data_IF_687195752632
#
_entry.id   IF_687195752632
#
_cell.length_a   1.000
_cell.length_b   1.000
_cell.length_c   1.000
_cell.angle_alpha   90.00
_cell.angle_beta   90.00
_cell.angle_gamma   90.00
#
_symmetry.space_group_name_H-M   'P 1'
#
loop_
_entity.id
_entity.type
_entity.pdbx_description
1 polymer ?
#
# COMPACT_ATOMS: atom_id res chain seq x y z
N UNK A 1 -27.37 58.80 -73.97
CA UNK A 1 -27.01 57.62 -73.05
C UNK A 1 -27.46 57.14 -72.42
N UNK A 2 -27.32 55.63 -73.07
CA UNK A 2 -28.37 54.63 -72.45
C UNK A 2 -27.91 54.04 -71.04
N UNK A 3 -29.23 53.70 -70.42
CA UNK A 3 -28.96 52.95 -69.29
C UNK A 3 -28.62 51.56 -69.47
N UNK A 4 -28.13 50.97 -70.00
CA UNK A 4 -27.89 49.79 -69.99
C UNK A 4 -26.41 49.27 -70.21
N UNK A 5 -25.59 50.36 -70.00
CA UNK A 5 -24.10 49.72 -69.72
C UNK A 5 -23.39 49.81 -68.31
N UNK A 6 -24.30 50.02 -67.40
CA UNK A 6 -23.70 49.71 -65.43
C UNK A 6 -23.94 48.15 -65.05
N UNK A 7 -24.47 47.45 -65.63
CA UNK A 7 -24.70 45.89 -65.52
C UNK A 7 -23.71 45.16 -65.04
N UNK A 8 -22.57 45.19 -65.94
CA UNK A 8 -21.82 43.91 -66.33
C UNK A 8 -20.31 43.76 -65.40
N UNK A 9 -20.07 44.33 -64.57
CA UNK A 9 -19.20 44.17 -63.77
C UNK A 9 -19.55 44.26 -62.53
N UNK A 10 -20.89 43.37 -62.11
CA UNK A 10 -20.69 43.08 -60.04
C UNK A 10 -20.19 41.49 -60.01
N UNK A 11 -19.10 41.13 -60.06
CA UNK A 11 -18.51 39.54 -59.68
C UNK A 11 -18.87 39.09 -58.45
N UNK A 12 -19.60 38.39 -57.50
CA UNK A 12 -20.04 38.24 -56.31
C UNK A 12 -19.02 36.94 -56.13
N UNK A 13 -17.92 37.47 -55.37
CA UNK A 13 -16.53 36.15 -54.72
C UNK A 13 -17.62 35.99 -53.37
N UNK A 14 -18.48 34.61 -53.77
CA UNK A 14 -19.16 33.72 -52.75
C UNK A 14 -17.48 33.44 -51.91
N UNK A 15 -17.60 33.83 -50.77
CA UNK A 15 -16.36 33.31 -49.67
C UNK A 15 -17.10 31.68 -49.30
N UNK A 16 -16.68 30.73 -49.62
CA UNK A 16 -17.07 29.36 -49.39
C UNK A 16 -16.21 28.91 -48.27
N UNK A 17 -16.91 29.20 -46.83
CA UNK A 17 -16.76 29.47 -45.55
C UNK A 17 -16.28 27.56 -45.64
N UNK A 18 -15.40 26.90 -45.90
CA UNK A 18 -15.35 24.99 -45.99
C UNK A 18 -14.28 25.45 -44.22
N UNK A 19 -15.74 24.99 -43.68
CA UNK A 19 -15.89 24.71 -42.30
C UNK A 19 -15.55 22.90 -42.30
N UNK A 20 -13.72 22.66 -42.00
CA UNK A 20 -13.66 21.30 -41.85
C UNK A 20 -13.43 20.78 -41.01
N UNK A 21 -14.72 20.34 -40.53
CA UNK A 21 -15.13 19.79 -39.38
C UNK A 21 -14.34 18.82 -39.18
N UNK A 22 -12.70 18.65 -38.38
CA UNK A 22 -12.25 17.86 -37.90
C UNK A 22 -12.45 16.54 -37.68
N UNK A 23 -13.00 15.45 -37.79
CA UNK A 23 -13.98 14.44 -37.33
C UNK A 23 -12.56 13.71 -36.70
N UNK A 24 -12.46 14.14 -35.32
CA UNK A 24 -11.37 13.66 -34.40
C UNK A 24 -12.05 11.80 -34.71
N UNK A 25 -11.55 11.07 -35.88
CA UNK A 25 -11.52 10.10 -35.61
C UNK A 25 -11.21 9.46 -34.45
N UNK A 26 -12.17 8.88 -33.56
CA UNK A 26 -11.56 8.39 -32.03
C UNK A 26 -11.07 6.88 -32.46
N UNK A 27 -9.60 6.81 -31.81
CA UNK A 27 -8.60 5.73 -31.93
C UNK A 27 -9.99 4.50 -31.01
N UNK A 28 -10.51 3.93 -31.63
CA UNK A 28 -10.68 2.51 -31.08
C UNK A 28 -9.59 2.29 -30.67
N UNK A 29 -8.97 2.36 -29.06
CA UNK A 29 -7.99 2.02 -28.75
C UNK A 29 -8.74 0.36 -28.33
N UNK A 30 -8.24 -0.63 -28.64
CA UNK A 30 -8.84 -1.81 -28.47
C UNK A 30 -8.74 -2.22 -27.06
N UNK A 31 -9.66 -1.62 -25.49
CA UNK A 31 -9.22 -2.08 -24.65
C UNK A 31 -8.97 -3.66 -24.29
N UNK A 32 -7.45 -3.96 -23.93
CA UNK A 32 -7.82 -5.29 -23.37
C UNK A 32 -8.52 -5.39 -22.15
N UNK A 33 -9.46 -6.71 -22.33
CA UNK A 33 -10.44 -7.51 -21.36
C UNK A 33 -9.97 -8.37 -20.75
N UNK A 34 -10.01 -8.21 -19.17
CA UNK A 34 -9.85 -9.50 -18.14
C UNK A 34 -10.63 -9.93 -17.46
N UNK A 35 -11.01 -10.71 -16.89
CA UNK A 35 -11.81 -11.10 -15.57
C UNK A 35 -11.66 -10.40 -14.55
N UNK A 36 -10.65 -9.97 -14.16
CA UNK A 36 -10.12 -9.27 -13.13
C UNK A 36 -8.76 -8.67 -13.10
N UNK A 37 -8.68 -7.42 -12.56
CA UNK A 37 -7.30 -6.17 -12.75
C UNK A 37 -7.05 -6.59 -10.86
N UNK A 38 -5.69 -6.38 -10.76
CA UNK A 38 -5.43 -6.65 -9.32
C UNK A 38 -4.51 -5.16 -9.32
N UNK A 39 -4.93 -4.70 -8.70
CA UNK A 39 -3.50 -3.11 -8.53
C UNK A 39 -2.51 -3.48 -6.90
N UNK A 40 -1.75 -3.79 -7.51
CA UNK A 40 -0.62 -4.26 -6.39
C UNK A 40 0.13 -5.94 -6.76
N UNK A 41 1.17 -5.87 -6.87
CA UNK A 41 1.50 -7.13 -7.47
C UNK A 41 2.99 -7.67 -5.71
N UNK A 42 2.96 -7.27 -4.87
CA UNK A 42 3.55 -7.73 -4.22
C UNK A 42 2.83 -8.92 -3.49
N UNK A 43 2.69 -9.31 -2.06
CA UNK A 43 2.63 -10.74 -2.01
C UNK A 43 1.07 -10.73 -1.70
N UNK A 44 0.03 -10.26 -1.51
CA UNK A 44 -1.40 -10.05 -1.44
C UNK A 44 -1.78 -10.03 -3.07
N UNK A 45 -1.42 -9.61 -3.90
CA UNK A 45 -1.68 -9.74 -4.83
C UNK A 45 -1.29 -10.68 -5.96
N UNK A 46 -0.12 -10.87 -5.77
CA UNK A 46 -0.08 -12.23 -6.33
C UNK A 46 -0.28 -13.66 -5.65
N UNK A 47 -0.91 -13.47 -4.55
CA UNK A 47 -1.49 -14.55 -3.74
C UNK A 47 -2.76 -14.79 -4.78
N UNK A 48 -3.40 -13.79 -4.60
CA UNK A 48 -4.93 -13.63 -5.61
C UNK A 48 -4.98 -14.41 -6.52
N UNK A 49 -3.83 -13.81 -7.69
CA UNK A 49 -3.53 -14.13 -8.67
C UNK A 49 -3.37 -15.48 -8.85
N UNK A 50 -2.46 -15.94 -7.71
CA UNK A 50 -1.69 -17.23 -7.92
C UNK A 50 -3.81 -18.51 -7.72
N UNK A 51 -4.92 -18.00 -7.12
CA UNK A 51 -5.81 -18.41 -6.75
C UNK A 51 -6.83 -18.69 -8.06
N UNK A 52 -6.96 -16.88 -9.17
CA UNK A 52 -7.31 -16.95 -10.19
C UNK A 52 -6.71 -17.37 -11.17
N UNK A 53 -5.44 -17.45 -11.42
CA UNK A 53 -4.77 -18.20 -12.37
C UNK A 53 -5.03 -20.29 -12.32
N UNK A 54 -5.04 -20.60 -11.38
CA UNK A 54 -4.98 -22.12 -11.14
C UNK A 54 -6.66 -22.13 -11.14
N UNK A 55 -7.41 -21.25 -11.27
CA UNK A 55 -8.71 -21.31 -11.92
C UNK A 55 -8.78 -20.95 -13.20
N UNK A 56 -8.28 -20.71 -14.00
CA UNK A 56 -8.29 -20.25 -15.52
C UNK A 56 -8.56 -19.13 -15.81
N UNK A 57 -8.74 -17.64 -14.82
CA UNK A 57 -9.02 -16.61 -14.98
C UNK A 57 -8.10 -16.17 -16.11
N UNK A 58 -8.85 -14.57 -16.48
CA UNK A 58 -7.91 -13.66 -17.32
C UNK A 58 -7.41 -12.62 -16.14
N UNK A 59 -6.40 -12.85 -15.68
CA UNK A 59 -5.68 -11.81 -14.35
C UNK A 59 -4.89 -11.19 -15.43
N UNK A 60 -4.92 -9.57 -14.94
CA UNK A 60 -3.66 -8.65 -14.89
C UNK A 60 -3.41 -7.78 -13.70
N UNK A 61 -2.48 -8.10 -13.56
CA UNK A 61 -1.33 -7.75 -12.12
C UNK A 61 -0.70 -6.65 -13.07
N UNK A 62 -0.91 -4.93 -12.31
CA UNK A 62 -0.23 -3.65 -12.41
C UNK A 62 0.04 -3.15 -10.98
N UNK A 63 1.40 -3.44 -10.93
CA UNK A 63 2.42 -3.29 -9.97
C UNK A 63 3.28 -2.14 -9.90
N UNK A 64 3.75 -0.97 -9.29
CA UNK A 64 4.61 0.30 -9.54
C UNK A 64 5.57 -0.05 -8.31
N UNK A 65 6.16 -1.85 -7.93
CA UNK A 65 7.46 -1.91 -7.79
C UNK A 65 8.15 -1.74 -6.29
N UNK A 66 7.10 -0.68 -5.75
CA UNK A 66 7.78 0.00 -4.50
C UNK A 66 6.49 -0.47 -3.10
N UNK A 67 7.28 -2.13 -2.68
CA UNK A 67 6.52 -2.91 -1.60
C UNK A 67 6.99 -1.84 -0.49
N UNK A 68 6.36 -1.76 0.85
CA UNK A 68 6.52 -1.43 2.19
C UNK A 68 7.80 -1.86 2.60
N UNK A 69 8.35 -3.14 2.62
CA UNK A 69 9.09 -3.28 3.30
C UNK A 69 10.67 -3.80 2.59
N UNK A 70 10.77 -2.78 1.19
CA UNK A 70 11.69 -2.84 0.36
C UNK A 70 13.28 -2.87 1.06
N UNK A 71 13.45 -2.19 2.22
CA UNK A 71 14.37 -1.84 2.52
C UNK A 71 14.93 -2.64 4.01
N UNK A 72 13.71 -3.55 4.21
CA UNK A 72 14.20 -4.51 5.56
C UNK A 72 15.12 -5.95 4.64
N UNK A 73 16.05 -6.01 5.59
CA UNK A 73 16.99 -6.84 4.97
C UNK A 73 16.77 -8.49 5.21
N UNK A 74 15.64 -8.81 6.09
CA UNK A 74 15.40 -9.97 6.30
C UNK A 74 13.88 -9.85 6.82
N UNK A 75 12.89 -11.03 5.95
CA UNK A 75 11.73 -11.30 6.37
C UNK A 75 11.63 -12.34 7.53
N UNK A 76 10.97 -12.19 8.66
CA UNK A 76 10.50 -13.45 9.50
C UNK A 76 9.07 -13.70 9.47
N UNK A 77 8.53 -14.40 10.65
CA UNK A 77 7.81 -14.62 10.73
C UNK A 77 6.43 -15.26 9.48
N UNK A 78 6.84 -15.77 8.38
CA UNK A 78 6.36 -16.42 7.52
C UNK A 78 6.91 -18.29 7.32
N UNK A 79 6.25 -18.96 7.23
CA UNK A 79 6.78 -20.06 7.33
C UNK A 79 7.01 -20.58 5.76
N UNK A 80 7.63 -21.61 6.33
CA UNK A 80 9.02 -21.88 4.65
C UNK A 80 10.04 -20.55 4.23
N UNK A 81 9.76 -19.24 4.92
CA UNK A 81 10.12 -18.16 3.48
C UNK A 81 10.79 -17.55 4.74
N UNK A 82 10.98 -18.21 6.29
CA UNK A 82 11.41 -17.26 7.50
C UNK A 82 13.03 -17.59 7.01
N UNK A 83 13.71 -15.94 7.51
CA UNK A 83 15.01 -15.67 7.34
C UNK A 83 15.01 -15.20 5.63
N UNK A 84 14.67 -15.33 4.47
CA UNK A 84 14.47 -14.79 3.28
C UNK A 84 14.19 -13.51 3.71
N UNK A 85 15.12 -12.78 1.98
CA UNK A 85 14.72 -11.39 1.91
C UNK A 85 13.08 -11.32 1.20
N UNK A 86 13.12 -10.11 1.42
CA UNK A 86 11.61 -9.63 0.68
C UNK A 86 11.84 -9.70 -0.68
N UNK A 87 13.07 -9.65 -1.34
CA UNK A 87 12.98 -9.90 -2.93
C UNK A 87 13.26 -11.21 -2.83
N UNK A 88 13.73 -11.84 -2.11
CA UNK A 88 14.08 -13.56 -2.67
C UNK A 88 12.38 -14.25 -2.80
N UNK A 89 11.59 -13.73 -1.44
CA UNK A 89 10.28 -14.23 -1.57
C UNK A 89 9.71 -13.54 -2.41
N UNK A 90 9.45 -12.20 -3.04
CA UNK A 90 8.30 -11.77 -3.51
C UNK A 90 8.91 -12.22 -5.44
N UNK A 91 10.05 -12.35 -5.90
CA UNK A 91 10.67 -12.97 -6.83
C UNK A 91 10.10 -14.56 -7.02
N UNK A 92 10.40 -15.06 -5.93
CA UNK A 92 9.94 -16.95 -6.11
C UNK A 92 8.40 -16.51 -6.10
N UNK A 93 7.43 -15.93 -5.56
CA UNK A 93 6.17 -15.69 -5.84
C UNK A 93 5.77 -15.50 -6.85
N UNK A 94 6.78 -14.26 -7.44
CA UNK A 94 6.12 -13.99 -9.02
C UNK A 94 6.43 -15.02 -10.13
N UNK A 95 7.39 -15.39 -9.80
CA UNK A 95 8.07 -16.71 -10.95
C UNK A 95 7.03 -18.16 -10.68
N UNK A 96 6.10 -17.96 -9.72
CA UNK A 96 5.32 -19.12 -9.69
C UNK A 96 4.10 -18.55 -10.00
N UNK A 97 3.52 -17.51 -9.70
CA UNK A 97 1.98 -17.05 -10.80
C UNK A 97 2.38 -16.54 -11.98
N UNK A 98 3.24 -16.28 -12.51
CA UNK A 98 3.52 -16.20 -13.69
C UNK A 98 3.79 -17.73 -14.82
N UNK A 99 3.47 -18.27 -13.77
CA UNK A 99 3.50 -20.23 -14.63
C UNK A 99 2.16 -20.09 -15.35
N UNK A 100 1.61 -19.86 -15.00
CA UNK A 100 -0.48 -19.76 -15.31
C UNK A 100 -0.21 -18.46 -16.31
N UNK A 101 -0.44 -19.08 -17.67
CA UNK A 101 -0.61 -18.10 -19.28
C UNK A 101 -1.34 -17.46 -19.29
N UNK A 102 -3.27 -17.27 -18.03
CA UNK A 102 -3.79 -16.79 -18.24
C UNK A 102 -3.37 -15.55 -17.16
N UNK A 103 -2.37 -15.44 -16.63
CA UNK A 103 -2.09 -14.48 -15.54
C UNK A 103 -0.66 -13.29 -16.33
N UNK A 104 -1.02 -12.79 -16.82
CA UNK A 104 -0.07 -11.46 -16.99
C UNK A 104 0.23 -10.01 -15.41
N UNK A 105 1.80 -9.73 -16.05
CA UNK A 105 2.13 -8.83 -15.30
C UNK A 105 2.36 -7.35 -15.44
N UNK A 106 2.83 -6.31 -15.29
CA UNK A 106 3.02 -5.17 -16.18
C UNK A 106 3.64 -4.46 -14.99
N UNK A 107 4.18 -4.09 -15.01
CA UNK A 107 5.60 -2.75 -13.83
C UNK A 107 4.51 -1.48 -14.59
N UNK A 108 3.71 -1.02 -14.19
CA UNK A 108 3.11 0.68 -14.01
C UNK A 108 2.18 0.94 -12.60
N UNK A 109 1.67 2.04 -12.78
CA UNK A 109 1.01 2.29 -11.61
C UNK A 109 -0.43 3.33 -12.30
N UNK A 110 -1.41 2.12 -11.67
CA UNK A 110 -2.39 2.60 -11.69
C UNK A 110 -2.77 4.27 -11.13
N UNK A 111 -3.37 5.28 -11.71
CA UNK A 111 -3.70 6.55 -11.18
C UNK A 111 -4.92 6.45 -11.44
N UNK A 112 -6.04 5.95 -12.37
CA UNK A 112 -7.54 6.17 -11.92
C UNK A 112 -8.11 5.36 -12.22
N UNK A 113 -8.99 5.05 -12.13
CA UNK A 113 -10.22 4.01 -11.91
C UNK A 113 -11.67 4.85 -11.98
N UNK A 114 -12.76 3.69 -13.19
CA UNK A 114 -13.95 4.18 -13.39
C UNK A 114 -14.24 3.29 -13.66
N UNK A 115 -15.86 3.11 -13.26
CA UNK A 115 -16.88 2.12 -13.29
C UNK A 115 -17.64 2.72 -14.41
N UNK A 116 -18.26 1.76 -14.94
CA UNK A 116 -19.05 1.89 -16.26
C UNK A 116 -20.06 0.77 -16.36
N UNK A 117 -21.40 0.73 -16.32
CA UNK A 117 -22.39 -0.41 -16.16
C UNK A 117 -21.47 -1.39 -15.49
N UNK A 118 -21.16 -2.68 -15.69
CA UNK A 118 -20.99 -3.90 -14.72
C UNK A 118 -19.06 -3.81 -15.25
N UNK A 119 -18.58 -2.95 -16.00
CA UNK A 119 -16.82 -3.00 -15.97
C UNK A 119 -16.28 -1.90 -14.90
N UNK A 120 -15.27 -2.37 -15.35
CA UNK A 120 -14.36 -0.88 -14.61
C UNK A 120 -13.02 -1.10 -15.49
N UNK A 121 -12.52 0.29 -15.60
CA UNK A 121 -11.62 0.67 -15.97
C UNK A 121 -10.36 1.69 -15.27
N UNK A 122 -9.38 0.72 -15.72
CA UNK A 122 -8.16 1.19 -14.87
C UNK A 122 -7.44 1.97 -16.15
N UNK A 123 -6.92 3.33 -15.72
CA UNK A 123 -5.64 3.73 -16.55
C UNK A 123 -4.41 3.77 -15.48
N UNK A 124 -3.29 3.75 -16.63
CA UNK A 124 -1.97 4.04 -15.70
C UNK A 124 -0.92 5.11 -16.20
N UNK A 125 -0.27 5.13 -15.37
CA UNK A 125 0.82 6.55 -15.65
C UNK A 125 1.70 6.07 -17.08
N UNK A 126 1.33 4.99 -17.64
CA UNK A 126 2.21 5.02 -18.91
C UNK A 126 1.19 5.46 -19.88
N UNK A 127 -0.09 5.95 -19.38
CA UNK A 127 -1.24 5.90 -20.80
C UNK A 127 -1.85 5.05 -20.79
N UNK A 128 -1.51 3.35 -20.30
CA UNK A 128 -2.28 2.61 -20.79
C UNK A 128 -3.77 2.50 -20.41
N UNK A 129 -4.60 1.65 -20.27
CA UNK A 129 -5.49 1.56 -20.02
C UNK A 129 -6.41 0.02 -20.39
N UNK A 130 -7.14 -0.74 -19.67
CA UNK A 130 -7.66 -1.68 -19.26
C UNK A 130 -8.86 -2.02 -18.76
N UNK A 131 -9.98 -3.03 -19.15
CA UNK A 131 -10.69 -3.31 -18.73
C UNK A 131 -11.07 -4.60 -17.98
N UNK A 132 -12.13 -4.28 -16.98
CA UNK A 132 -12.13 -5.61 -16.32
C UNK A 132 -13.75 -5.82 -15.53
N UNK A 133 -14.06 -7.05 -15.32
CA UNK A 133 -15.38 -7.53 -14.55
C UNK A 133 -15.38 -7.47 -13.07
N UNK A 134 -14.29 -7.37 -12.38
CA UNK A 134 -13.95 -7.22 -10.79
C UNK A 134 -12.34 -6.80 -10.68
N UNK A 135 -12.41 -6.14 -9.71
CA UNK A 135 -11.25 -5.38 -9.04
C UNK A 135 -10.24 -5.79 -7.95
N UNK A 136 -9.03 -5.89 -7.15
CA UNK A 136 -8.95 -6.40 -6.78
C UNK A 136 -7.70 -4.85 -6.29
N UNK A 137 -7.77 -4.58 -4.75
CA UNK A 137 -6.70 -3.36 -4.37
C UNK A 137 -5.98 -4.45 -3.34
N UNK A 138 -4.84 -4.29 -3.91
CA UNK A 138 -3.57 -5.30 -2.89
C UNK A 138 -2.68 -4.01 -2.81
N UNK A 139 -2.84 -2.87 -2.35
CA UNK A 139 -1.94 -1.78 -3.23
C UNK A 139 -1.31 -1.47 -1.43
N UNK A 140 -1.57 -2.06 0.03
CA UNK A 140 -0.52 -1.84 0.77
C UNK A 140 -1.06 -0.28 1.42
N UNK A 141 -0.13 -0.30 2.31
CA UNK A 141 -0.33 1.36 2.92
C UNK A 141 1.24 2.01 2.88
N UNK A 142 1.36 3.00 3.03
CA UNK A 142 2.08 4.02 2.75
C UNK A 142 2.45 4.70 4.45
N UNK A 143 3.63 4.41 5.32
CA UNK A 143 3.96 4.84 6.57
C UNK A 143 4.14 6.61 6.43
N UNK A 144 3.51 7.01 7.50
CA UNK A 144 3.95 8.79 7.15
C UNK A 144 4.96 9.06 8.11
N UNK A 145 6.29 9.12 7.62
CA UNK A 145 7.93 9.71 8.55
C UNK A 145 7.62 10.97 9.07
N UNK A 146 7.65 10.94 10.64
CA UNK A 146 7.83 12.33 11.30
C UNK A 146 9.44 12.82 10.33
N UNK A 147 9.34 14.37 11.22
CA UNK A 147 10.42 14.79 10.81
C UNK A 147 10.98 14.88 11.85
N UNK A 148 11.84 13.69 12.06
CA UNK A 148 13.13 12.75 12.50
C UNK A 148 14.51 12.91 11.80
N UNK A 149 15.36 13.87 11.53
CA UNK A 149 16.75 13.52 10.86
C UNK A 149 17.03 11.94 11.54
N UNK A 150 17.54 11.00 10.04
CA UNK A 150 18.04 9.47 10.56
C UNK A 150 16.36 8.30 10.88
N UNK A 151 15.84 8.73 11.27
CA UNK A 151 14.41 7.79 11.28
C UNK A 151 14.15 7.08 10.13
N UNK A 152 13.86 8.08 9.07
CA UNK A 152 13.50 7.32 7.48
C UNK A 152 14.58 6.33 7.32
N UNK A 153 16.15 6.71 7.27
CA UNK A 153 17.16 5.53 6.87
C UNK A 153 17.36 4.38 8.26
N UNK A 154 16.77 4.38 8.68
CA UNK A 154 16.70 3.39 10.08
C UNK A 154 15.36 2.98 10.07
N UNK A 155 14.64 3.13 9.27
CA UNK A 155 12.98 2.27 8.99
C UNK A 155 12.85 1.31 8.44
N UNK A 156 12.35 0.23 8.72
CA UNK A 156 12.75 -1.34 8.58
C UNK A 156 13.94 -2.14 8.66
N UNK A 157 14.74 -1.57 9.24
CA UNK A 157 16.58 -1.94 9.82
C UNK A 157 16.69 -2.18 11.38
N UNK A 158 16.31 -0.51 11.62
CA UNK A 158 16.76 -1.25 13.40
C UNK A 158 15.60 0.27 14.20
N UNK A 159 14.91 0.78 13.07
CA UNK A 159 14.01 1.21 13.75
C UNK A 159 12.53 0.76 12.66
N UNK A 160 11.69 -0.13 13.77
CA UNK A 160 10.81 -1.13 13.53
C UNK A 160 9.48 -1.08 13.63
N UNK A 161 8.36 -1.54 13.19
CA UNK A 161 6.81 -1.63 13.68
C UNK A 161 6.33 -2.44 14.34
N UNK A 162 6.88 -4.17 13.90
CA UNK A 162 6.05 -5.07 14.57
C UNK A 162 7.36 -6.29 15.37
N UNK A 163 6.81 -6.09 16.50
CA UNK A 163 7.34 -6.86 17.52
C UNK A 163 7.50 -8.56 17.06
N UNK A 164 6.36 -9.13 16.45
CA UNK A 164 6.60 -10.36 15.46
C UNK A 164 7.32 -10.42 14.57
N UNK A 165 7.01 -9.37 13.27
CA UNK A 165 8.27 -9.54 12.34
C UNK A 165 9.65 -9.27 12.45
N UNK A 166 10.33 -8.75 13.62
CA UNK A 166 11.56 -8.06 14.06
C UNK A 166 12.13 -8.37 15.06
N UNK A 167 11.27 -8.64 16.21
CA UNK A 167 11.52 -9.16 18.17
C UNK A 167 12.66 -9.69 18.16
N UNK A 168 12.65 -10.99 17.40
CA UNK A 168 13.64 -12.25 17.57
C UNK A 168 15.06 -11.89 17.81
N UNK A 169 15.47 -10.85 16.49
CA UNK A 169 16.61 -10.82 16.10
C UNK A 169 17.32 -9.56 16.38
N UNK A 170 16.70 -8.51 17.45
CA UNK A 170 16.78 -7.33 18.88
C UNK A 170 16.28 -7.72 19.83
N UNK A 171 16.09 -9.07 19.97
CA UNK A 171 16.32 -9.60 21.67
C UNK A 171 17.51 -8.93 22.06
N UNK A 172 17.30 -9.51 23.74
CA UNK A 172 17.87 -8.88 24.69
C UNK A 172 19.34 -7.66 24.32
N UNK A 173 18.58 -6.69 23.28
CA UNK A 173 19.10 -5.17 23.28
C UNK A 173 18.58 -4.45 23.92
N UNK A 174 19.36 -3.06 24.47
CA UNK A 174 18.71 -1.85 24.78
C UNK A 174 17.81 -1.20 23.87
N UNK A 175 16.67 -1.25 23.99
CA UNK A 175 15.77 -0.76 23.08
C UNK A 175 14.66 0.13 23.22
N UNK A 176 14.17 1.23 22.45
CA UNK A 176 13.80 2.29 22.63
C UNK A 176 11.97 1.86 22.21
N UNK A 177 11.12 2.64 22.59
CA UNK A 177 9.40 3.02 21.80
C UNK A 177 9.51 3.96 21.67
N UNK A 178 9.22 4.48 20.23
CA UNK A 178 9.15 5.92 19.83
C UNK A 178 7.30 5.58 19.70
N UNK A 179 6.74 5.82 21.01
CA UNK A 179 5.12 6.25 20.82
C UNK A 179 4.69 6.93 22.02
N UNK A 180 3.57 7.35 22.22
CA UNK A 180 2.42 7.48 23.32
C UNK A 180 1.73 6.79 23.83
N UNK A 181 0.97 7.64 24.71
CA UNK A 181 -0.34 6.72 25.25
C UNK A 181 -0.71 5.36 24.96
N UNK A 182 -1.70 5.00 24.82
CA UNK A 182 -2.04 3.55 24.44
C UNK A 182 -1.51 2.89 23.64
N UNK A 183 -1.09 3.57 22.33
CA UNK A 183 -0.17 2.80 21.40
C UNK A 183 1.14 2.70 22.54
N UNK A 184 1.74 3.12 23.02
CA UNK A 184 3.25 2.78 23.68
C UNK A 184 2.63 2.25 24.48
N UNK A 185 1.93 1.73 25.24
CA UNK A 185 1.28 0.85 26.68
C UNK A 185 1.08 -0.24 26.11
N UNK A 186 0.50 -0.67 24.68
CA UNK A 186 -0.55 -1.76 23.68
C UNK A 186 1.14 -2.50 23.77
N UNK A 187 2.38 -1.38 23.07
CA UNK A 187 3.53 -2.21 22.47
C UNK A 187 4.66 -2.82 23.81
N UNK A 188 4.32 -1.98 24.86
CA UNK A 188 5.27 -1.87 26.23
C UNK A 188 5.50 -3.65 26.29
N UNK A 189 4.48 -4.14 27.02
CA UNK A 189 4.34 -6.05 27.15
C UNK A 189 4.71 -6.96 26.17
N UNK A 190 4.81 -6.67 25.29
CA UNK A 190 5.11 -7.40 24.00
C UNK A 190 6.71 -7.17 23.83
N UNK A 191 7.10 -6.07 23.93
CA UNK A 191 8.49 -5.44 23.87
C UNK A 191 9.52 -6.27 25.06
N UNK A 192 8.85 -5.71 25.98
CA UNK A 192 9.64 -6.02 27.59
C UNK A 192 9.56 -7.78 27.74
N UNK A 193 9.06 -8.91 26.67
CA UNK A 193 8.90 -10.12 26.40
C UNK A 193 10.12 -10.74 25.97
N UNK A 194 10.82 -9.32 25.32
CA UNK A 194 12.11 -9.22 24.44
C UNK A 194 13.73 -8.77 25.12
N UNK A 195 13.13 -8.14 25.76
CA UNK A 195 14.43 -7.52 26.35
C UNK A 195 14.22 -6.92 27.72
N UNK A 196 15.48 -6.73 28.51
CA UNK A 196 15.11 -6.21 29.73
C UNK A 196 15.41 -4.59 29.88
N UNK A 197 15.85 -4.37 28.45
CA UNK A 197 16.20 -2.90 28.68
C UNK A 197 15.76 -2.07 28.12
N UNK A 198 14.22 -1.75 28.54
CA UNK A 198 13.36 -1.31 28.01
C UNK A 198 13.15 0.49 28.01
N UNK A 199 12.63 1.16 27.31
CA UNK A 199 12.64 2.51 27.70
C UNK A 199 11.17 2.69 26.51
N UNK A 200 10.21 3.74 26.85
CA UNK A 200 9.59 4.62 26.21
C UNK A 200 9.84 5.69 25.80
N UNK A 201 9.97 6.40 24.71
CA UNK A 201 10.06 7.55 24.31
C UNK A 201 9.45 8.05 23.69
N UNK A 202 8.41 9.28 24.45
CA UNK A 202 6.91 9.88 24.11
C UNK A 202 7.36 10.81 23.07
N UNK A 203 8.12 11.41 22.86
CA UNK A 203 8.71 12.87 22.14
C UNK A 203 7.91 13.94 22.42
N UNK A 204 7.90 14.03 23.56
CA UNK A 204 6.87 15.17 24.27
C UNK A 204 6.73 14.61 25.61
N UNK A 205 5.13 15.35 26.18
CA UNK A 205 5.19 14.73 27.09
C UNK A 205 3.95 13.73 27.80
N UNK A 206 4.08 12.65 28.48
CA UNK A 206 3.17 11.48 28.44
C UNK A 206 2.06 11.59 28.85
N UNK A 207 1.44 10.29 27.87
CA UNK A 207 0.01 10.54 27.80
C UNK A 207 -0.55 9.09 28.81
N UNK A 208 0.27 9.23 30.14
CA UNK A 208 -0.34 7.93 30.27
C UNK A 208 -1.07 8.03 31.41
N UNK A 209 -2.75 7.24 31.85
CA UNK A 209 -3.01 7.64 33.41
C UNK A 209 -2.09 6.97 33.93
N UNK A 210 -2.36 7.07 35.74
CA UNK A 210 -1.48 6.82 36.83
C UNK A 210 -1.81 5.18 37.18
N UNK A 211 -2.25 4.52 36.84
CA UNK A 211 -2.55 3.31 36.36
C UNK A 211 -1.61 2.44 35.83
N UNK A 212 -1.64 3.13 34.21
CA UNK A 212 -0.67 2.72 33.00
C UNK A 212 0.67 2.88 33.69
N UNK A 213 1.04 4.33 34.32
CA UNK A 213 2.32 4.86 34.91
C UNK A 213 3.22 3.55 35.97
N UNK A 214 2.16 3.11 36.76
CA UNK A 214 1.97 2.10 38.00
C UNK A 214 2.26 0.56 37.06
N UNK A 215 1.63 0.11 36.33
CA UNK A 215 2.14 -0.46 35.65
C UNK A 215 3.76 -0.84 34.76
N UNK A 216 4.08 0.28 34.33
CA UNK A 216 5.48 0.24 33.38
C UNK A 216 6.49 1.03 34.65
N UNK A 217 6.05 1.62 35.94
CA UNK A 217 7.30 1.66 36.77
C UNK A 217 7.76 0.25 37.68
N UNK A 218 6.43 -0.78 37.56
CA UNK A 218 6.63 -2.18 37.82
C UNK A 218 7.39 -3.01 37.43
N UNK A 219 7.38 -2.98 35.91
CA UNK A 219 8.48 -3.56 34.79
C UNK A 219 9.47 -3.10 34.91
N UNK A 220 10.13 -1.93 35.38
CA UNK A 220 11.56 -1.11 35.43
C UNK A 220 11.49 -0.95 33.84
N UNK A 221 10.26 0.09 33.44
CA UNK A 221 10.17 0.75 32.12
C UNK A 221 10.21 1.88 32.26
N UNK A 222 11.65 2.86 31.63
CA UNK A 222 11.46 3.86 32.00
C UNK A 222 10.82 4.69 31.17
N UNK A 223 10.45 6.06 31.28
CA UNK A 223 9.62 6.95 30.34
C UNK A 223 10.21 8.17 30.53
N UNK A 224 10.84 8.33 28.99
CA UNK A 224 11.64 9.91 28.65
C UNK A 224 10.36 10.98 27.38
N UNK A 225 10.48 12.02 28.42
CA UNK A 225 9.35 12.83 27.92
C UNK A 225 9.85 13.69 27.34
N UNK A 226 10.79 13.70 26.27
CA UNK A 226 11.61 14.75 25.67
C UNK A 226 11.78 14.36 24.08
N UNK A 227 11.39 15.39 23.14
CA UNK A 227 11.08 16.09 22.11
C UNK A 227 12.27 14.88 21.24
N UNK A 228 12.44 14.12 20.49
CA UNK A 228 13.34 13.71 19.58
C UNK A 228 13.80 14.37 17.95
N UNK A 229 14.89 14.87 17.96
CA UNK A 229 15.31 15.66 17.24
C UNK A 229 16.57 14.59 15.87
N UNK A 230 16.82 13.84 16.83
CA UNK A 230 17.29 13.11 15.17
C UNK A 230 17.50 11.83 16.03
N UNK A 231 17.91 10.51 15.07
CA UNK A 231 18.42 9.61 15.44
C UNK A 231 19.70 9.15 14.74
N UNK A 232 20.71 9.01 15.39
CA UNK A 232 21.79 8.84 14.83
C UNK A 232 22.35 7.66 14.62
N UNK A 233 22.98 7.36 13.24
CA UNK A 233 23.31 5.88 12.79
C UNK A 233 23.98 5.06 12.06
N UNK A 234 24.64 3.82 11.72
CA UNK A 234 25.69 4.04 10.81
C UNK A 234 24.73 2.42 9.78
N UNK A 235 24.23 3.10 8.81
CA UNK A 235 24.05 2.26 7.44
C UNK A 235 22.39 2.02 8.27
N UNK A 236 21.88 2.54 9.04
CA UNK A 236 20.48 2.64 8.95
C UNK A 236 20.54 1.35 10.37
N UNK A 237 21.39 1.30 10.74
CA UNK A 237 21.55 0.65 12.46
C UNK A 237 21.75 1.82 13.22
N UNK A 238 20.83 2.06 14.37
CA UNK A 238 21.14 2.97 15.60
C UNK A 238 22.08 3.01 16.31
N UNK A 239 22.55 3.70 16.45
CA UNK A 239 23.33 3.68 17.90
C UNK A 239 23.00 5.13 18.99
N UNK A 240 22.29 6.26 18.58
CA UNK A 240 21.52 6.74 19.97
C UNK A 240 20.43 7.58 19.07
N UNK A 241 19.71 8.22 20.33
CA UNK A 241 18.59 9.21 19.86
C UNK A 241 18.80 10.17 20.46
N UNK A 242 19.09 11.27 19.87
CA UNK A 242 18.94 12.54 20.49
C UNK A 242 17.91 13.79 20.78
N UNK A 243 18.15 14.45 21.29
CA UNK A 243 16.77 14.97 22.25
C UNK A 243 16.99 16.53 22.14
N UNK A 244 16.11 17.30 22.10
CA UNK A 244 15.83 18.85 21.78
C UNK A 244 16.53 19.49 22.71
N UNK A 245 16.97 18.95 23.91
CA UNK A 245 17.74 19.81 24.74
C UNK A 245 19.33 19.30 24.77
N UNK A 246 19.44 18.61 23.88
CA UNK A 246 21.16 18.54 23.34
C UNK A 246 21.72 17.05 23.44
N UNK A 247 20.83 16.33 24.87
CA UNK A 247 21.50 14.98 25.27
C UNK A 247 21.21 14.18 24.39
N UNK A 248 21.75 12.74 24.47
CA UNK A 248 21.34 12.00 23.91
C UNK A 248 21.32 10.64 24.44
N UNK A 249 20.37 9.46 24.09
CA UNK A 249 20.63 8.07 24.89
C UNK A 249 21.35 7.10 23.84
N UNK A 250 22.12 6.12 24.05
CA UNK A 250 22.01 5.21 23.27
C UNK A 250 21.12 3.96 23.02
N UNK A 251 20.91 3.52 21.96
CA UNK A 251 19.88 2.19 21.67
C UNK A 251 20.55 1.49 20.66
N UNK A 252 20.44 0.45 20.99
CA UNK A 252 20.87 -1.07 19.60
C UNK A 252 19.43 -1.14 18.45
N UNK A 253 17.99 -0.84 19.28
CA UNK A 253 17.11 -0.70 18.53
C UNK A 253 15.80 0.19 18.66
N UNK A 254 14.83 0.30 17.95
CA UNK A 254 13.47 1.55 18.54
C UNK A 254 12.71 0.32 17.76
N UNK A 255 11.18 0.27 18.84
CA UNK A 255 10.09 0.19 17.87
C UNK A 255 9.08 1.09 17.90
N UNK A 256 8.70 2.09 16.79
CA UNK A 256 8.07 2.95 16.27
C UNK A 256 6.53 3.12 15.73
N UNK A 257 5.59 3.70 16.18
CA UNK A 257 4.39 3.70 16.17
C UNK A 257 4.04 4.05 14.90
N UNK A 258 4.25 4.18 13.56
CA UNK A 258 4.13 5.38 12.90
C UNK A 258 2.54 5.48 12.37
N UNK A 259 1.87 6.77 11.95
CA UNK A 259 0.61 6.73 11.38
C UNK A 259 0.73 6.31 9.58
N UNK A 260 -0.27 5.70 9.30
CA UNK A 260 -0.18 5.46 7.78
C UNK A 260 -1.41 6.08 7.10
N UNK A 261 -1.59 5.65 5.91
CA UNK A 261 -1.95 6.09 4.79
C UNK A 261 -1.90 5.24 3.78
N UNK A 262 -3.29 5.17 2.62
CA UNK A 262 -3.41 4.24 1.77
C UNK A 262 -2.48 4.75 0.57
N UNK A 263 -1.74 3.88 -0.21
CA UNK A 263 -1.07 3.76 -1.43
C UNK A 263 -1.27 4.81 -2.86
N UNK A 264 -3.10 4.75 -2.66
CA UNK A 264 -3.98 4.96 -3.93
C UNK A 264 -5.11 5.09 -3.33
N UNK A 265 -5.66 6.29 -3.78
CA UNK A 265 -7.02 6.89 -4.02
C UNK A 265 -8.33 5.87 -4.79
N UNK A 266 -7.79 5.18 -5.87
CA UNK A 266 -8.97 5.05 -6.52
C UNK A 266 -9.90 4.06 -5.89
N UNK A 267 -9.77 3.14 -4.76
CA UNK A 267 -10.96 2.34 -4.03
C UNK A 267 -11.84 3.54 -3.47
N UNK A 268 -11.40 4.36 -2.74
CA UNK A 268 -11.85 5.82 -2.35
C UNK A 268 -13.04 6.92 -3.42
N UNK A 269 -12.05 7.08 -4.98
CA UNK A 269 -12.85 7.56 -5.71
C UNK A 269 -14.02 6.86 -6.34
N UNK A 270 -13.65 5.59 -6.84
CA UNK A 270 -14.93 4.31 -6.69
C UNK A 270 -15.73 4.18 -6.03
N UNK A 271 -15.83 4.82 -4.72
CA UNK A 271 -17.23 4.73 -3.78
C UNK A 271 -16.67 3.63 -2.65
N UNK A 272 -15.68 2.95 -2.36
CA UNK A 272 -15.13 2.52 -1.21
C UNK A 272 -15.14 3.17 -0.02
N UNK A 273 -15.79 2.25 0.89
CA UNK A 273 -15.56 2.75 2.19
C UNK A 273 -14.06 2.73 3.20
N UNK A 274 -13.97 3.76 3.46
CA UNK A 274 -12.80 3.27 5.10
C UNK A 274 -13.34 3.06 6.20
N UNK A 275 -12.64 2.55 6.84
CA UNK A 275 -12.83 2.84 8.76
C UNK A 275 -12.40 3.85 9.25
N UNK A 276 -12.49 3.46 10.26
CA UNK A 276 -12.17 4.83 10.98
C UNK A 276 -10.84 5.17 11.65
N UNK A 277 -9.91 4.38 10.92
CA UNK A 277 -8.41 3.88 10.85
C UNK A 277 -7.84 4.53 9.66
N UNK A 278 -8.54 4.11 8.23
CA UNK A 278 -7.77 4.80 7.19
C UNK A 278 -8.22 3.30 6.09
N UNK A 279 -8.33 2.22 6.67
CA UNK A 279 -8.21 1.23 6.07
C UNK A 279 -9.23 1.01 5.29
N UNK A 280 -8.95 0.35 3.91
CA UNK A 280 -10.19 0.06 3.17
C UNK A 280 -10.93 -1.15 3.66
N UNK A 281 -12.58 -0.87 4.01
CA UNK A 281 -13.37 -1.56 5.02
C UNK A 281 -13.70 -2.66 3.62
N UNK A 282 -13.72 -3.71 4.52
CA UNK A 282 -13.93 -5.40 3.80
C UNK A 282 -14.47 -6.35 4.77
N UNK A 283 -15.68 -6.95 4.45
CA UNK A 283 -16.06 -8.36 4.93
C UNK A 283 -14.44 -9.29 5.16
N UNK A 284 -15.07 -10.49 5.70
CA UNK A 284 -14.19 -11.59 6.06
C UNK A 284 -13.88 -12.36 4.37
N UNK A 285 -14.65 -11.98 3.49
CA UNK A 285 -13.93 -12.37 2.47
C UNK A 285 -13.47 -11.39 1.53
N UNK A 286 -12.68 -10.38 1.77
CA UNK A 286 -12.20 -9.30 1.46
C UNK A 286 -12.97 -8.77 0.38
N UNK A 287 -14.37 -8.93 0.15
CA UNK A 287 -15.20 -7.69 -0.65
C UNK A 287 -15.30 -6.07 0.16
N UNK A 288 -15.42 -5.26 -0.86
CA UNK A 288 -15.40 -3.92 -0.02
C UNK A 288 -16.89 -3.89 -0.30
N UNK A 289 -17.69 -2.18 0.15
CA UNK A 289 -19.27 -2.06 -0.17
C UNK A 289 -19.50 -1.37 -1.10
N UNK A 290 -18.43 -1.66 -2.15
CA UNK A 290 -18.90 -1.67 -3.87
C UNK A 290 -18.68 -2.75 -3.97
N UNK A 291 -19.91 -3.44 -4.98
CA UNK A 291 -20.41 -4.65 -5.67
C UNK A 291 -18.83 -4.69 -6.78
N UNK A 292 -18.23 -5.91 -6.83
CA UNK A 292 -17.58 -6.18 -7.86
C UNK A 292 -15.67 -5.90 -7.60
N UNK A 293 -15.78 -4.82 -5.98
CA UNK A 293 -14.41 -4.48 -6.24
C UNK A 293 -14.18 -4.87 -4.27
N UNK A 294 -12.94 -5.41 -4.42
CA UNK A 294 -12.54 -6.56 -3.56
C UNK A 294 -10.82 -5.76 -2.90
N UNK A 295 -10.63 -5.89 -1.68
CA UNK A 295 -9.32 -5.58 -1.32
C UNK A 295 -8.93 -6.64 -0.40
N UNK A 296 -7.54 -6.65 -0.20
CA UNK A 296 -6.52 -7.35 0.23
C UNK A 296 -5.14 -6.97 0.39
N UNK A 297 -4.51 -7.30 2.07
CA UNK A 297 -3.54 -7.24 2.55
C UNK A 297 -3.49 -6.11 2.89
N UNK A 298 -2.23 -5.30 3.49
CA UNK A 298 -2.10 -4.27 4.45
C UNK A 298 -3.16 -3.10 4.56
N UNK A 299 -3.66 -2.42 3.72
CA UNK A 299 -4.36 -1.64 3.23
C UNK A 299 -5.90 -1.87 3.48
N UNK A 300 -6.20 -2.88 4.47
CA UNK A 300 -7.35 -3.45 4.69
C UNK A 300 -7.35 -3.80 6.51
N UNK A 301 -6.39 -3.40 6.93
CA UNK A 301 -5.55 -4.63 8.30
C UNK A 301 -4.88 -3.59 8.84
N UNK A 302 -4.75 -3.59 10.30
CA UNK A 302 -3.37 -2.97 11.11
C UNK A 302 -2.35 -4.33 11.62
N UNK A 303 -3.03 -5.74 11.28
CA UNK A 303 -2.36 -6.88 11.40
C UNK A 303 -1.79 -7.06 9.77
N UNK A 304 -0.27 -6.36 9.71
CA UNK A 304 0.78 -6.19 8.83
C UNK A 304 1.26 -7.05 8.36
N UNK A 305 1.72 -8.33 7.75
CA UNK A 305 2.35 -8.97 7.84
C UNK A 305 2.67 -10.02 6.25
N UNK A 306 3.37 -10.64 6.20
CA UNK A 306 3.34 -11.59 4.64
C UNK A 306 2.94 -12.48 4.83
N UNK A 307 2.65 -13.26 5.57
CA UNK A 307 1.98 -14.14 6.13
C UNK A 307 -0.17 -13.44 5.57
N UNK A 308 -0.57 -12.53 6.68
CA UNK A 308 -1.48 -12.02 6.38
C UNK A 308 -2.10 -11.71 5.19
N UNK A 309 -1.13 -11.39 4.10
CA UNK A 309 -0.91 -10.65 3.37
C UNK A 309 -1.18 -12.01 2.12
N UNK A 310 -0.44 -13.23 2.34
CA UNK A 310 -0.70 -13.66 1.29
C UNK A 310 -1.99 -14.61 1.76
N UNK A 311 -2.55 -14.85 3.29
CA UNK A 311 -3.99 -15.20 3.53
C UNK A 311 -5.08 -14.57 2.91
N UNK A 312 -4.77 -13.37 3.00
CA UNK A 312 -6.04 -12.56 2.53
C UNK A 312 -6.32 -12.57 0.90
N UNK A 313 -4.98 -12.28 0.46
CA UNK A 313 -4.56 -12.81 -1.08
C UNK A 313 -5.23 -13.51 -1.30
N UNK A 314 -5.21 -14.78 -0.99
CA UNK A 314 -5.60 -16.10 -1.49
C UNK A 314 -7.14 -16.54 -1.24
N UNK A 315 -7.81 -16.11 -0.48
CA UNK A 315 -9.02 -15.66 0.08
C UNK A 315 -9.98 -14.93 -1.14
N UNK A 316 -9.37 -13.90 -1.10
CA UNK A 316 -9.94 -13.06 -2.65
C UNK A 316 -10.01 -13.39 -3.77
N UNK A 317 -9.20 -13.46 -4.09
CA UNK A 317 -8.59 -14.72 -5.17
C UNK A 317 -10.03 -15.47 -5.45
N UNK A 318 -10.03 -16.91 -4.52
CA UNK A 318 -11.26 -17.79 -4.29
C UNK A 318 -12.60 -17.20 -4.54
N UNK A 319 -12.55 -15.92 -3.75
CA UNK A 319 -14.63 -15.60 -4.10
C UNK A 319 -14.34 -15.29 -4.80
N UNK A 320 -13.72 -14.36 -5.39
CA UNK A 320 -14.02 -13.52 -6.87
C UNK A 320 -14.07 -14.63 -8.03
N UNK A 321 -13.48 -15.85 -7.76
CA UNK A 321 -13.36 -17.25 -8.96
C UNK A 321 -14.89 -17.76 -8.71
N UNK A 322 -15.50 -17.87 -7.56
CA UNK A 322 -16.84 -18.47 -7.35
C UNK A 322 -17.68 -17.32 -7.63
N UNK A 323 -17.89 -16.02 -7.67
CA UNK A 323 -18.85 -15.55 -7.76
C UNK A 323 -18.99 -15.65 -9.23
N UNK A 324 -17.77 -15.30 -10.04
CA UNK A 324 -17.67 -15.47 -11.21
C UNK A 324 -17.82 -16.99 -12.06
N UNK A 325 -17.75 -17.99 -11.30
CA UNK A 325 -18.82 -18.82 -11.64
C UNK A 325 -20.04 -19.07 -11.58
N UNK A 326 -20.52 -18.54 -10.23
CA UNK A 326 -21.84 -18.68 -10.48
C UNK A 326 -22.32 -17.80 -11.42
N UNK A 327 -21.96 -16.82 -11.90
CA UNK A 327 -22.67 -15.51 -13.28
C UNK A 327 -22.86 -16.39 -14.26
N UNK A 328 -21.77 -17.58 -14.81
CA UNK A 328 -21.49 -17.95 -15.81
C UNK A 328 -22.04 -19.40 -15.78
N UNK A 329 -22.83 -19.99 -15.04
CA UNK A 329 -23.36 -21.00 -14.56
C UNK A 329 -24.80 -20.72 -14.64
#
# INVERSE_FOLDING_TARGET
MNRRDVLKQGGLATLGLTTHLTIFKRRDMNIKKFDVIIIGGSYAGLSAAMALGRSLRNVLIIDSGLPCNLQTPHSHNFITQDGATPSEISQKAKRQVLKYNTVQFIEDKAIKGKKVDQSFYIHTESGRQFESSKLIFATGVKDIMPEIKGLSDCWGISVVHCPYCHGYEIKNKKTGIIANGETAFHLAPLVKNLTDELSILTNGKAEFDSEQISRLNRNNIKIVEKNITEIQHENGYIKSVVFEDGSSEYFEATYAALPSKQHCDIPELLGCELNEQGYIHVDMMGKTTVEGIFACGDNTTRMRSVANAVASGNVAGAVINMELSNQQF
#
